data_IF_134939255068
#
_entry.id   IF_134939255068
#
_cell.length_a   1.000
_cell.length_b   1.000
_cell.length_c   1.000
_cell.angle_alpha   90.00
_cell.angle_beta   90.00
_cell.angle_gamma   90.00
#
_symmetry.space_group_name_H-M   'P 1'
#
loop_
_entity.id
_entity.type
_entity.pdbx_description
1 polymer ?
#
# COMPACT_ATOMS: atom_id res chain seq x y z
N UNK A 1 12.73 28.85 1.07
CA UNK A 1 12.57 28.81 2.52
C UNK A 1 11.91 27.53 3.05
N UNK A 2 10.85 27.37 2.62
CA UNK A 2 9.83 26.22 2.89
C UNK A 2 10.64 24.93 2.41
N UNK A 3 10.87 24.80 1.70
CA UNK A 3 12.05 23.56 0.87
C UNK A 3 12.72 22.98 1.87
N UNK A 4 12.97 23.86 2.62
CA UNK A 4 14.03 22.68 4.05
C UNK A 4 13.55 22.37 4.91
N UNK A 5 11.94 22.67 4.85
CA UNK A 5 11.13 22.33 6.14
C UNK A 5 10.83 20.99 5.68
N UNK A 6 10.28 20.99 4.47
CA UNK A 6 9.63 19.53 3.63
C UNK A 6 10.85 18.43 3.37
N UNK A 7 12.30 18.75 3.20
CA UNK A 7 13.19 17.53 3.53
C UNK A 7 13.40 17.17 5.15
N UNK A 8 13.47 18.21 5.53
CA UNK A 8 13.56 17.81 7.00
C UNK A 8 12.28 16.29 7.62
N UNK A 9 11.30 16.70 6.91
CA UNK A 9 9.71 15.99 6.97
C UNK A 9 9.73 14.45 6.56
N UNK A 10 10.64 14.31 5.47
CA UNK A 10 10.60 13.49 4.68
C UNK A 10 11.24 11.99 5.35
N UNK A 11 11.76 12.23 7.17
CA UNK A 11 11.88 11.22 7.94
C UNK A 11 11.00 11.01 8.77
N UNK A 12 9.60 11.58 8.41
CA UNK A 12 8.68 11.59 9.43
C UNK A 12 7.96 10.10 8.82
N UNK A 13 7.83 9.28 10.02
CA UNK A 13 6.92 7.71 9.92
C UNK A 13 5.41 7.66 9.20
N UNK A 14 5.11 8.99 9.52
CA UNK A 14 3.40 8.68 8.82
C UNK A 14 3.43 9.68 6.99
N UNK A 15 4.96 10.56 6.78
CA UNK A 15 4.86 11.05 5.68
C UNK A 15 5.35 9.52 4.80
N UNK A 16 6.40 8.63 5.65
CA UNK A 16 6.84 7.45 4.73
C UNK A 16 5.65 6.29 4.39
N UNK A 17 4.59 6.35 5.55
CA UNK A 17 3.78 5.71 4.99
C UNK A 17 2.81 6.07 3.64
N UNK A 18 2.82 7.61 3.95
CA UNK A 18 1.54 7.67 2.71
C UNK A 18 2.82 7.83 1.35
N UNK A 19 3.85 8.11 1.40
CA UNK A 19 4.77 7.85 0.14
C UNK A 19 5.10 6.54 -0.28
N UNK A 20 4.92 5.32 0.55
CA UNK A 20 5.54 4.22 -0.05
C UNK A 20 4.22 3.25 -0.34
N UNK A 21 2.82 4.01 0.34
CA UNK A 21 1.39 3.36 0.06
C UNK A 21 1.24 4.07 -1.55
N UNK A 22 1.56 5.56 -1.74
CA UNK A 22 1.27 5.98 -3.02
C UNK A 22 2.25 5.25 -4.42
N UNK A 23 3.24 4.88 -3.88
CA UNK A 23 3.62 4.05 -5.27
C UNK A 23 3.22 2.82 -5.32
N UNK A 24 3.23 2.27 -4.36
CA UNK A 24 2.33 0.70 -4.21
C UNK A 24 1.09 1.09 -4.97
N UNK A 25 0.20 2.12 -4.51
CA UNK A 25 -1.23 2.48 -5.33
C UNK A 25 -1.09 2.86 -6.95
N UNK A 26 0.50 3.19 -7.61
CA UNK A 26 0.64 3.28 -8.54
C UNK A 26 1.42 2.61 -9.49
N UNK A 27 1.61 1.38 -9.14
CA UNK A 27 2.19 0.25 -9.58
C UNK A 27 0.41 -1.15 -9.88
N UNK A 28 -0.12 -0.75 -8.44
CA UNK A 28 -1.32 -1.47 -8.32
C UNK A 28 -2.65 -0.69 -9.86
N UNK A 29 -2.24 0.07 -10.07
CA UNK A 29 -3.47 0.73 -11.27
C UNK A 29 -2.70 0.59 -12.35
N UNK A 30 -1.16 -0.03 -12.51
CA UNK A 30 -0.80 0.01 -13.94
C UNK A 30 -0.88 -1.37 -13.90
N UNK A 31 -1.49 -2.26 -13.19
CA UNK A 31 -2.03 -3.77 -13.26
C UNK A 31 -3.74 -4.31 -13.47
N UNK A 32 -4.03 -3.60 -13.31
CA UNK A 32 -5.66 -3.25 -13.45
C UNK A 32 -6.06 -3.17 -12.15
N UNK A 33 -5.74 -2.71 -11.03
CA UNK A 33 -6.88 -2.81 -9.81
C UNK A 33 -6.99 -0.86 -9.38
N UNK A 34 -7.82 -1.03 -8.59
CA UNK A 34 -8.00 0.17 -8.26
C UNK A 34 -7.69 0.67 -7.03
N UNK A 35 -6.44 1.72 -6.60
CA UNK A 35 -6.01 2.12 -5.43
C UNK A 35 -6.28 3.53 -4.71
N UNK A 36 -6.96 3.58 -3.50
CA UNK A 36 -7.03 4.86 -3.11
C UNK A 36 -6.41 4.77 -1.86
N UNK A 37 -5.47 5.85 -1.70
CA UNK A 37 -5.06 6.40 -0.18
C UNK A 37 -5.87 6.98 0.57
N UNK A 38 -5.97 6.16 1.97
CA UNK A 38 -7.15 5.95 2.85
C UNK A 38 -6.22 6.84 4.00
N UNK A 39 -6.19 8.21 4.18
CA UNK A 39 -5.43 9.14 5.32
C UNK A 39 -6.07 9.87 6.49
N UNK A 40 -7.38 9.25 7.39
CA UNK A 40 -7.74 10.08 7.80
C UNK A 40 -6.97 10.50 9.11
N UNK A 41 -7.44 11.49 9.61
CA UNK A 41 -6.86 12.54 10.68
C UNK A 41 -6.59 11.74 11.76
N UNK A 42 -5.33 11.59 12.63
CA UNK A 42 -5.18 10.59 13.51
C UNK A 42 -5.29 9.47 13.63
N UNK A 43 -5.11 8.78 12.08
CA UNK A 43 -5.24 7.76 11.93
C UNK A 43 -4.00 7.02 11.30
N UNK A 44 -3.79 5.77 11.13
CA UNK A 44 -2.43 5.05 10.44
C UNK A 44 -3.28 5.44 8.76
N UNK A 45 -2.17 6.07 7.75
CA UNK A 45 -2.66 5.75 6.62
C UNK A 45 -3.06 4.32 5.89
N UNK A 46 -3.72 3.64 4.95
CA UNK A 46 -4.13 2.59 4.42
C UNK A 46 -4.30 2.99 2.71
N UNK A 47 -4.45 1.84 2.17
CA UNK A 47 -4.24 1.93 0.86
C UNK A 47 -5.90 1.05 0.90
N UNK A 48 -6.36 1.41 0.06
CA UNK A 48 -7.90 0.45 0.15
C UNK A 48 -7.67 0.17 -1.66
N UNK A 49 -7.98 -0.85 -1.52
CA UNK A 49 -7.26 -1.88 -3.03
C UNK A 49 -8.39 -2.49 -3.35
N UNK A 50 -9.31 -2.34 -4.76
CA UNK A 50 -10.42 -3.04 -4.98
C UNK A 50 -10.17 -3.61 -6.18
N UNK A 51 -10.69 -5.13 -7.06
CA UNK A 51 -10.72 -5.20 -8.20
C UNK A 51 -11.65 -4.83 -8.57
N UNK A 52 -11.69 -4.10 -9.85
CA UNK A 52 -12.88 -3.32 -10.24
C UNK A 52 -13.65 -4.35 -11.52
N UNK A 53 -13.20 -5.35 -11.77
CA UNK A 53 -14.00 -6.62 -12.16
C UNK A 53 -14.93 -7.32 -11.55
N UNK A 54 -14.49 -7.37 -10.11
CA UNK A 54 -15.11 -7.88 -9.39
C UNK A 54 -15.51 -6.65 -7.54
N UNK A 55 -15.96 -5.94 -7.95
CA UNK A 55 -15.99 -5.10 -6.61
C UNK A 55 -16.23 -5.68 -5.11
N UNK A 56 -16.73 -6.62 -5.03
CA UNK A 56 -16.58 -7.57 -3.86
C UNK A 56 -15.10 -8.05 -3.45
N UNK A 57 -14.39 -7.76 -4.33
CA UNK A 57 -12.47 -8.30 -4.13
C UNK A 57 -11.96 -6.72 -3.86
N UNK A 58 -12.09 -6.74 -2.40
CA UNK A 58 -11.86 -5.71 -2.10
C UNK A 58 -10.88 -6.05 -0.47
N UNK A 59 -9.62 -4.96 -0.06
CA UNK A 59 -8.92 -5.22 0.89
C UNK A 59 -8.30 -3.49 1.14
N UNK A 60 -8.15 -3.80 2.54
CA UNK A 60 -6.90 -2.62 2.59
C UNK A 60 -5.73 -3.01 2.86
N UNK A 61 -4.34 -1.92 2.96
CA UNK A 61 -2.74 -2.54 2.87
C UNK A 61 -2.40 -1.49 3.45
N UNK A 62 -1.71 -1.69 4.87
CA UNK A 62 -0.91 -1.41 5.29
C UNK A 62 0.73 -1.13 5.25
N UNK A 63 1.88 -0.21 5.68
CA UNK A 63 2.86 -0.37 6.03
C UNK A 63 3.19 -0.06 6.93
N UNK A 64 4.52 -0.76 7.34
CA UNK A 64 4.94 -0.35 8.77
C UNK A 64 6.40 -0.58 8.44
N UNK A 65 7.07 0.19 9.73
CA UNK A 65 8.58 -0.37 9.85
C UNK A 65 8.53 -1.05 11.49
N UNK A 66 9.68 -2.47 10.69
CA UNK A 66 9.74 -3.25 11.86
C UNK A 66 10.82 -2.55 12.77
N UNK A 67 10.77 -3.19 13.63
CA UNK A 67 11.80 -3.25 14.74
C UNK A 67 13.71 -3.54 13.79
N UNK A 68 13.51 -3.86 13.27
CA UNK A 68 14.55 -4.35 12.69
C UNK A 68 14.87 -3.17 10.89
N UNK A 69 14.00 -1.90 10.98
CA UNK A 69 13.98 -0.84 10.45
C UNK A 69 13.72 -0.98 9.23
N UNK A 70 13.18 -2.06 8.77
CA UNK A 70 12.75 -2.23 7.40
C UNK A 70 11.23 -2.07 7.59
N UNK A 71 10.89 -1.73 6.33
CA UNK A 71 9.10 -1.17 6.07
C UNK A 71 9.00 -2.26 5.03
N UNK A 72 7.98 -2.89 5.48
CA UNK A 72 7.28 -3.85 5.10
C UNK A 72 5.73 -3.51 4.65
N UNK A 73 4.83 -3.80 4.01
CA UNK A 73 3.55 -4.11 3.65
C UNK A 73 3.16 -5.30 4.18
N UNK A 74 1.45 -4.65 4.58
CA UNK A 74 0.57 -6.16 5.41
C UNK A 74 -0.91 -5.55 5.09
N UNK A 75 -1.68 -7.38 5.13
CA UNK A 75 -2.74 -7.32 4.64
C UNK A 75 -3.56 -6.51 6.00
N UNK A 76 -4.48 -6.36 6.11
CA UNK A 76 -5.41 -5.55 7.60
C UNK A 76 -5.33 -7.00 8.03
N UNK A 77 -5.19 -7.77 7.81
CA UNK A 77 -5.21 -9.03 9.14
C UNK A 77 -4.09 -9.35 9.25
N UNK A 78 -3.04 -8.34 9.33
CA UNK A 78 -1.71 -8.84 9.69
C UNK A 78 -0.49 -9.45 9.39
N UNK A 79 -1.25 -10.43 7.88
CA UNK A 79 0.20 -11.02 7.60
C UNK A 79 0.56 -10.32 6.59
N UNK A 80 2.10 -10.44 6.40
CA UNK A 80 2.93 -9.75 5.75
C UNK A 80 3.17 -9.95 3.96
N UNK A 81 3.23 -8.85 3.33
CA UNK A 81 2.86 -8.97 1.83
C UNK A 81 3.71 -9.20 1.35
N UNK A 82 5.27 -7.77 1.24
CA UNK A 82 6.14 -7.61 1.27
C UNK A 82 7.16 -6.69 1.61
N UNK A 83 8.63 -6.37 1.34
CA UNK A 83 9.06 -5.06 1.81
C UNK A 83 8.63 -4.09 1.18
N UNK A 84 8.83 -2.96 1.31
CA UNK A 84 8.23 -1.55 1.04
C UNK A 84 9.16 -1.24 -0.23
N UNK A 85 10.04 -1.36 -0.24
CA UNK A 85 11.53 -1.06 -1.64
C UNK A 85 11.26 -2.09 -2.70
N UNK A 86 10.37 -3.44 -2.43
CA UNK A 86 9.71 -4.34 -3.69
C UNK A 86 8.36 -3.95 -3.54
N UNK A 87 8.48 -2.76 -4.67
CA UNK A 87 6.59 -2.14 -4.72
C UNK A 87 6.35 -3.65 -5.76
N UNK A 88 6.94 -3.75 -7.02
CA UNK A 88 6.58 -5.13 -8.13
C UNK A 88 6.80 -6.23 -6.96
N UNK A 89 7.07 -6.81 -6.44
CA UNK A 89 6.45 -7.99 -5.37
C UNK A 89 5.29 -7.98 -4.99
N UNK A 90 5.36 -6.29 -3.81
CA UNK A 90 4.03 -6.27 -3.52
C UNK A 90 3.18 -6.32 -4.19
N UNK A 91 3.01 -6.02 -5.19
CA UNK A 91 1.97 -5.63 -6.43
C UNK A 91 1.65 -6.83 -6.59
N UNK A 92 2.43 -7.62 -7.27
CA UNK A 92 2.56 -9.08 -7.74
C UNK A 92 1.76 -9.93 -6.88
N UNK A 93 2.17 -9.94 -5.51
CA UNK A 93 1.38 -10.58 -4.97
C UNK A 93 -0.62 -10.06 -4.50
N UNK A 94 -0.59 -8.93 -4.39
CA UNK A 94 -1.45 -8.17 -4.27
C UNK A 94 -3.14 -8.60 -5.23
N UNK A 95 -2.26 -8.42 -6.44
CA UNK A 95 -2.97 -8.78 -8.08
C UNK A 95 -3.01 -10.24 -7.54
N UNK A 96 -2.36 -11.18 -7.25
CA UNK A 96 -3.13 -12.67 -7.31
C UNK A 96 -3.73 -12.80 -6.20
N UNK A 97 -3.66 -12.33 -4.98
CA UNK A 97 -4.32 -12.34 -3.94
C UNK A 97 -6.12 -12.04 -4.20
N UNK A 98 -5.89 -10.86 -4.84
CA UNK A 98 -7.22 -10.59 -5.58
C UNK A 98 -7.95 -11.00 -6.75
N UNK A 99 -7.17 -11.34 -7.81
CA UNK A 99 -7.66 -12.07 -9.03
C UNK A 99 -8.11 -13.92 -8.97
N UNK A 100 -7.01 -14.06 -7.84
CA UNK A 100 -7.47 -15.59 -7.60
C UNK A 100 -8.71 -15.83 -7.03
N UNK A 101 -9.14 -14.73 -6.13
CA UNK A 101 -10.58 -14.69 -5.75
C UNK A 101 -11.77 -14.71 -6.88
N UNK A 102 -11.51 -14.72 -8.00
CA UNK A 102 -12.58 -14.35 -9.52
C UNK A 102 -12.64 -15.90 -9.74
N UNK A 103 -14.30 -16.30 -9.75
CA UNK A 103 -14.32 -17.56 -10.27
C UNK A 103 -13.68 -17.75 -11.80
N UNK A 104 -13.48 -18.66 -11.87
CA UNK A 104 -12.76 -18.87 -13.66
C UNK A 104 -13.85 -19.45 -14.37
N UNK A 105 -13.92 -19.05 -15.61
CA UNK A 105 -14.93 -19.22 -16.56
C UNK A 105 -14.95 -21.04 -17.02
#
# INVERSE_FOLDING_TARGET
MVITVEVARTSDPDQMQAVYLEKLADELSHRGLEAWLMAPPGRRPSLYVVNPAARALEENVYVACGKDGIWRFWWSWAERIAVADDVDQAASTIVRVLASLLPKD
#
